data_IF_119745781290
#
_entry.id   IF_119745781290
#
_cell.length_a   1.000
_cell.length_b   1.000
_cell.length_c   1.000
_cell.angle_alpha   90.00
_cell.angle_beta   90.00
_cell.angle_gamma   90.00
#
_symmetry.space_group_name_H-M   'P 1'
#
loop_
_entity.id
_entity.type
_entity.pdbx_description
1 polymer ?
#
# COMPACT_ATOMS: atom_id res chain seq x y z
N UNK A 1 0.97 7.20 -7.95
CA UNK A 1 1.00 5.68 -8.10
C UNK A 1 -0.17 5.41 -6.96
N UNK A 2 0.52 5.64 -5.85
CA UNK A 2 -0.78 5.50 -4.21
C UNK A 2 -2.15 5.48 -4.77
N UNK A 3 -2.48 6.83 -4.96
CA UNK A 3 -3.76 7.10 -4.99
C UNK A 3 -4.54 6.50 -6.03
N UNK A 4 -3.95 5.87 -7.52
CA UNK A 4 -4.47 4.86 -8.35
C UNK A 4 -4.86 3.70 -7.72
N UNK A 5 -3.80 3.40 -6.72
CA UNK A 5 -4.02 2.11 -6.15
C UNK A 5 -5.56 1.83 -4.91
N UNK A 6 -5.61 3.06 -4.41
CA UNK A 6 -6.73 3.50 -3.23
C UNK A 6 -7.74 3.37 -4.38
N UNK A 7 -7.69 3.83 -5.06
CA UNK A 7 -8.82 4.22 -6.14
C UNK A 7 -9.61 2.89 -6.58
N UNK A 8 -8.65 1.44 -6.88
CA UNK A 8 -8.88 0.11 -7.59
C UNK A 8 -9.21 -0.54 -6.02
N UNK A 9 -9.03 -0.22 -4.77
CA UNK A 9 -9.19 -0.91 -3.40
C UNK A 9 -10.66 -0.61 -3.36
N UNK A 10 -11.09 0.96 -3.29
CA UNK A 10 -12.50 1.54 -2.90
C UNK A 10 -13.35 1.02 -4.14
N UNK A 11 -12.85 0.32 -5.27
CA UNK A 11 -13.69 0.28 -5.98
C UNK A 11 -14.18 -1.02 -5.72
N UNK A 12 -13.71 -2.14 -5.67
CA UNK A 12 -13.63 -3.14 -5.47
C UNK A 12 -14.31 -2.99 -4.06
N UNK A 13 -14.19 -2.64 -3.05
CA UNK A 13 -14.74 -2.74 -2.09
C UNK A 13 -16.23 -2.14 -2.18
N UNK A 14 -16.71 -1.16 -3.22
CA UNK A 14 -18.12 -0.76 -3.42
C UNK A 14 -18.59 -2.20 -4.49
N UNK A 15 -17.93 -2.63 -4.97
CA UNK A 15 -17.92 -3.79 -5.93
C UNK A 15 -19.07 -5.19 -4.89
N UNK A 16 -18.13 -5.39 -3.81
CA UNK A 16 -18.61 -6.44 -2.45
C UNK A 16 -19.96 -6.06 -1.94
N UNK A 17 -19.77 -4.41 -1.48
CA UNK A 17 -21.02 -3.88 -1.27
C UNK A 17 -22.18 -4.21 -1.88
N UNK A 18 -22.09 -3.64 -2.88
CA UNK A 18 -23.14 -4.10 -4.06
C UNK A 18 -23.62 -5.64 -4.34
N UNK A 19 -22.48 -6.55 -4.14
CA UNK A 19 -23.17 -7.78 -4.23
C UNK A 19 -23.65 -8.49 -3.10
N UNK A 20 -25.26 -8.48 -3.61
CA UNK A 20 -26.03 -8.92 -2.91
C UNK A 20 -25.81 -11.04 -2.17
N UNK A 21 -25.22 -11.57 -2.87
CA UNK A 21 -24.61 -13.02 -2.93
C UNK A 21 -23.64 -12.92 -1.60
N UNK A 22 -22.75 -12.10 -1.43
CA UNK A 22 -21.74 -12.15 -0.46
C UNK A 22 -22.24 -11.52 0.83
N UNK A 23 -22.57 -13.07 1.59
CA UNK A 23 -22.80 -12.70 3.15
C UNK A 23 -21.76 -12.17 4.36
N UNK A 24 -20.79 -11.95 3.46
CA UNK A 24 -20.04 -11.41 4.18
C UNK A 24 -19.06 -10.42 3.46
N UNK A 25 -18.26 -9.07 3.88
CA UNK A 25 -17.43 -8.29 3.16
C UNK A 25 -16.27 -9.34 3.29
N UNK A 26 -15.37 -9.25 2.28
CA UNK A 26 -13.37 -9.60 2.08
C UNK A 26 -13.04 -8.27 2.72
N UNK A 27 -11.71 -8.33 3.40
CA UNK A 27 -10.95 -7.57 3.86
C UNK A 27 -10.11 -6.87 3.11
N UNK A 28 -10.12 -5.91 2.36
CA UNK A 28 -9.21 -5.44 1.74
C UNK A 28 -7.55 -5.22 1.97
N UNK A 29 -6.88 -5.11 1.67
CA UNK A 29 -5.42 -4.71 2.15
C UNK A 29 -4.31 -4.36 0.96
N UNK A 30 -3.72 -3.36 0.48
CA UNK A 30 -2.72 -2.56 -0.24
C UNK A 30 -1.44 -2.75 0.16
N UNK A 31 -0.52 -3.68 -0.07
CA UNK A 31 0.71 -3.56 0.03
C UNK A 31 1.66 -3.25 -1.52
N UNK A 32 2.40 -2.30 -1.08
CA UNK A 32 3.29 -1.28 -2.46
C UNK A 32 4.77 -1.95 -2.35
N UNK A 33 5.10 -2.97 -3.41
CA UNK A 33 6.16 -3.56 -3.33
C UNK A 33 6.98 -2.21 -4.22
N UNK A 34 7.80 -1.59 -4.18
CA UNK A 34 8.31 -0.56 -4.33
C UNK A 34 9.74 -1.05 -4.80
N UNK A 35 10.17 -1.30 -6.42
CA UNK A 35 11.58 -1.67 -6.95
C UNK A 35 12.34 -0.29 -7.54
N UNK A 36 12.07 0.47 -7.69
CA UNK A 36 12.67 2.15 -8.09
C UNK A 36 14.15 2.40 -7.37
N UNK A 37 14.95 2.99 -7.97
CA UNK A 37 16.25 3.07 -8.24
C UNK A 37 16.68 3.73 -6.80
N UNK A 38 15.87 5.38 -6.24
CA UNK A 38 16.24 5.49 -5.28
C UNK A 38 15.37 5.29 -4.21
N UNK A 39 15.35 5.27 -3.25
CA UNK A 39 14.53 4.60 -2.02
C UNK A 39 13.24 5.35 -1.99
N UNK A 40 12.11 4.62 -1.15
CA UNK A 40 11.32 5.45 -1.42
C UNK A 40 10.87 6.49 -0.35
N UNK A 41 10.53 7.94 -0.93
CA UNK A 41 10.47 8.90 -0.46
C UNK A 41 8.83 10.05 -0.20
N UNK A 42 8.10 9.33 -0.83
CA UNK A 42 7.09 9.63 -0.65
C UNK A 42 5.82 9.44 0.54
N UNK A 43 5.21 10.50 0.27
CA UNK A 43 4.12 9.95 2.00
C UNK A 43 3.76 8.88 2.11
N UNK A 44 3.57 8.20 2.89
CA UNK A 44 3.10 6.90 3.67
C UNK A 44 1.53 7.11 4.23
N UNK A 45 1.14 8.10 4.73
CA UNK A 45 -0.16 8.87 5.34
C UNK A 45 -0.83 9.23 4.38
N UNK A 46 -2.17 9.24 4.06
CA UNK A 46 -2.97 9.72 3.07
C UNK A 46 -2.94 11.70 3.23
N UNK A 47 -2.81 11.93 4.46
CA UNK A 47 -3.40 12.67 4.90
C UNK A 47 -2.10 13.91 4.51
N UNK A 48 -0.76 13.72 4.50
CA UNK A 48 0.33 14.10 4.46
C UNK A 48 0.55 14.80 2.74
N UNK A 49 -0.80 13.89 1.78
CA UNK A 49 -0.89 14.66 0.26
C UNK A 49 -1.59 15.92 0.22
N UNK A 50 -2.08 15.91 1.25
CA UNK A 50 -3.01 17.74 1.21
C UNK A 50 -2.56 18.17 2.46
N UNK A 51 -3.03 19.62 1.68
CA UNK A 51 -3.20 20.77 2.70
C UNK A 51 -4.25 20.68 3.46
N UNK A 52 -4.46 19.89 4.77
CA UNK A 52 -5.78 20.35 5.54
C UNK A 52 -5.72 20.67 6.62
N UNK A 53 -6.30 22.06 6.99
CA UNK A 53 -6.88 22.52 8.16
C UNK A 53 -6.78 21.77 9.22
N UNK A 54 -6.26 22.25 10.27
CA UNK A 54 -6.13 21.57 11.36
C UNK A 54 -7.48 20.71 12.09
N UNK A 55 -8.80 21.85 11.69
CA UNK A 55 -10.22 21.76 12.07
C UNK A 55 -10.48 20.45 11.36
N UNK A 56 -9.89 20.18 10.52
CA UNK A 56 -10.72 19.52 9.55
C UNK A 56 -9.90 17.61 9.76
N UNK A 57 -8.73 17.84 10.38
CA UNK A 57 -8.35 16.29 10.16
C UNK A 57 -8.51 15.32 10.74
N UNK A 58 -9.70 15.72 12.11
CA UNK A 58 -10.45 14.80 12.64
C UNK A 58 -11.59 13.94 12.06
N UNK A 59 -11.72 14.75 10.76
CA UNK A 59 -13.03 14.16 10.17
C UNK A 59 -12.13 13.42 8.40
N UNK A 60 -10.80 13.69 8.56
CA UNK A 60 -10.58 12.80 7.33
C UNK A 60 -10.06 11.79 7.89
N UNK A 61 -10.48 10.65 6.73
CA UNK A 61 -9.63 9.26 7.13
C UNK A 61 -8.53 9.40 6.79
N UNK A 62 -7.45 8.65 7.37
CA UNK A 62 -5.93 8.89 7.52
C UNK A 62 -5.28 7.68 7.14
N UNK A 63 -5.52 7.05 5.64
CA UNK A 63 -5.27 5.72 5.28
C UNK A 63 -3.63 5.42 5.30
N UNK A 64 -3.31 4.61 6.08
CA UNK A 64 -1.92 3.87 6.39
C UNK A 64 -1.67 3.17 4.87
N UNK A 65 -0.75 3.74 4.05
CA UNK A 65 -0.17 3.35 2.65
C UNK A 65 0.98 2.17 3.50
N UNK A 66 0.66 0.96 2.68
CA UNK A 66 1.90 -0.19 3.39
C UNK A 66 2.73 0.24 2.19
N UNK A 67 3.93 0.29 2.19
CA UNK A 67 5.04 -0.06 1.23
C UNK A 67 6.43 -1.02 1.84
N UNK A 68 6.55 -1.67 0.98
CA UNK A 68 7.90 -2.20 1.30
C UNK A 68 9.10 -2.00 -0.18
N UNK A 69 9.91 -0.86 0.04
CA UNK A 69 11.07 -0.80 -0.32
C UNK A 69 11.84 -1.96 -0.52
N UNK A 70 12.09 -3.22 -2.03
CA UNK A 70 12.21 -3.94 -2.03
C UNK A 70 14.24 -4.32 -1.82
N UNK A 71 14.68 -3.27 -1.92
CA UNK A 71 16.06 -3.22 -1.41
C UNK A 71 16.38 -3.10 0.05
N UNK A 72 15.49 -2.59 0.78
CA UNK A 72 15.55 -2.28 2.29
C UNK A 72 15.12 -3.79 2.65
N UNK A 73 14.37 -4.58 1.94
CA UNK A 73 14.21 -6.18 3.01
C UNK A 73 15.20 -6.86 3.41
N UNK A 74 15.10 -7.44 4.29
CA UNK A 74 15.62 -8.43 5.17
C UNK A 74 15.48 -9.92 4.29
N UNK A 75 16.31 -10.03 3.51
CA UNK A 75 16.14 -10.85 2.48
C UNK A 75 16.48 -12.56 3.36
N UNK A 76 17.09 -12.32 4.22
CA UNK A 76 17.15 -13.75 5.69
C UNK A 76 15.88 -14.37 5.98
N UNK A 77 14.80 -13.86 5.95
CA UNK A 77 13.88 -13.95 6.33
C UNK A 77 12.85 -14.68 5.15
N UNK A 78 13.60 -14.66 3.39
CA UNK A 78 12.87 -15.33 2.55
C UNK A 78 13.30 -16.89 2.71
N UNK A 79 12.61 -17.78 3.02
CA UNK A 79 12.64 -19.34 2.97
C UNK A 79 13.48 -19.56 1.54
N UNK A 80 12.50 -19.02 0.43
CA UNK A 80 13.11 -19.62 -1.02
C UNK A 80 14.86 -19.26 -1.35
N UNK A 81 15.86 -20.45 -1.48
CA UNK A 81 17.44 -20.06 -1.83
C UNK A 81 17.39 -19.54 -2.96
N UNK A 82 16.29 -19.52 -3.74
CA UNK A 82 16.87 -19.29 -5.53
C UNK A 82 16.18 -17.92 -5.53
N UNK A 83 15.41 -17.24 -4.56
CA UNK A 83 15.52 -15.47 -4.29
C UNK A 83 16.38 -15.09 -3.39
N UNK A 84 17.09 -15.91 -2.79
CA UNK A 84 18.17 -15.22 -2.03
C UNK A 84 19.89 -14.60 -2.70
N UNK A 85 19.99 -15.74 -3.86
CA UNK A 85 21.64 -15.32 -4.76
C UNK A 85 21.56 -14.91 -5.75
N UNK A 86 20.44 -13.98 -6.09
CA UNK A 86 20.31 -13.21 -7.81
C UNK A 86 21.52 -11.97 -6.53
N UNK A 87 22.45 -11.66 -7.77
CA UNK A 87 22.95 -10.23 -6.74
C UNK A 87 22.27 -9.29 -7.11
N UNK A 88 22.53 -8.22 -6.24
CA UNK A 88 21.66 -7.12 -6.54
C UNK A 88 22.94 -5.91 -7.07
N UNK A 89 22.82 -5.97 -8.59
CA UNK A 89 23.96 -5.07 -9.12
C UNK A 89 23.75 -3.33 -8.39
N UNK A 90 24.39 -2.87 -8.47
CA UNK A 90 24.70 -1.57 -7.91
C UNK A 90 23.40 -0.30 -8.48
#
# INVERSE_FOLDING_TARGET
MVIRYGNYEMTEYLKQLKNKKLKRLVPQVMIVFYTGDKKWNTPLELNDYFDIPEELKEYVNDWKIKVVDVKEIDTSKIKDVQTRSHPRDV
#
